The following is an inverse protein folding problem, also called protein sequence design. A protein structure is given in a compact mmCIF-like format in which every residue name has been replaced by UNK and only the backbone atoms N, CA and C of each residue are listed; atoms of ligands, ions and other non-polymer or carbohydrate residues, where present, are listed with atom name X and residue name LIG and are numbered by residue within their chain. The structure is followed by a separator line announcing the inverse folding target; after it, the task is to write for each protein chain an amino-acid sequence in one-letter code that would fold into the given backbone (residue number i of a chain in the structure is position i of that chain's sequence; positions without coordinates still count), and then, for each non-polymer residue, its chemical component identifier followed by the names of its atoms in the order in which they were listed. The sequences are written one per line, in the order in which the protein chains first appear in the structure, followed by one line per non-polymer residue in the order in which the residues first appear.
data_IF_518203519034
#
_entry.id   IF_518203519034
#
_cell.length_a   1.000
_cell.length_b   1.000
_cell.length_c   1.000
_cell.angle_alpha   90.00
_cell.angle_beta   90.00
_cell.angle_gamma   90.00
#
_symmetry.space_group_name_H-M   'P 1'
#
loop_
_entity.id
_entity.type
_entity.pdbx_description
1 polymer ?
#
# COMPACT_ATOMS: atom_id res chain seq x y z
N UNK A 1 -5.83 -8.55 -7.93
CA UNK A 1 -5.86 -10.07 -9.33
C UNK A 1 -6.66 -10.50 -8.95
N UNK A 2 -7.62 -11.09 -9.54
CA UNK A 2 -8.81 -11.95 -8.93
C UNK A 2 -8.20 -13.75 -9.01
N UNK A 3 -8.00 -14.35 -8.14
CA UNK A 3 -7.86 -15.42 -7.60
C UNK A 3 -8.15 -16.48 -9.35
N UNK A 4 -7.26 -15.86 -10.13
CA UNK A 4 -7.47 -17.37 -11.32
C UNK A 4 -5.72 -17.36 -11.88
N UNK A 5 -5.88 -18.28 -12.66
CA UNK A 5 -4.31 -18.85 -12.95
C UNK A 5 -4.63 -18.53 -14.57
N UNK A 6 -3.66 -18.37 -15.41
CA UNK A 6 -2.98 -17.89 -16.64
C UNK A 6 -2.70 -19.48 -17.13
N UNK A 7 -3.86 -19.72 -17.62
CA UNK A 7 -2.84 -20.77 -19.01
C UNK A 7 -2.70 -20.78 -20.11
N UNK A 8 -1.82 -20.54 -20.80
CA UNK A 8 -0.85 -20.30 -21.85
C UNK A 8 -2.17 -19.04 -22.49
N UNK A 9 -1.41 -18.05 -22.32
CA UNK A 9 -1.47 -16.52 -22.84
C UNK A 9 -2.70 -16.11 -23.55
N UNK A 10 -3.54 -16.90 -23.27
CA UNK A 10 -5.33 -16.25 -23.55
C UNK A 10 -6.00 -16.64 -22.90
N UNK A 11 -6.09 -17.55 -21.72
CA UNK A 11 -7.29 -18.24 -20.82
C UNK A 11 -7.37 -18.07 -19.61
N UNK A 12 -7.73 -17.03 -19.30
CA UNK A 12 -8.08 -17.14 -17.62
C UNK A 12 -8.58 -18.53 -16.88
N UNK A 13 -8.30 -19.47 -16.39
CA UNK A 13 -8.61 -20.07 -15.74
C UNK A 13 -9.14 -20.67 -14.23
N UNK A 14 -10.33 -20.74 -13.72
CA UNK A 14 -10.51 -21.23 -12.80
C UNK A 14 -9.66 -22.53 -12.20
N UNK A 15 -8.90 -21.86 -11.35
CA UNK A 15 -8.16 -23.36 -10.90
C UNK A 15 -8.58 -23.75 -9.48
N UNK A 16 -9.29 -24.99 -9.24
CA UNK A 16 -9.17 -25.52 -7.80
C UNK A 16 -8.65 -24.93 -7.27
N UNK A 17 -9.20 -24.26 -5.56
CA UNK A 17 -8.20 -24.30 -4.04
C UNK A 17 -7.59 -23.17 -4.75
N UNK A 18 -7.68 -22.28 -6.09
CA UNK A 18 -7.15 -20.94 -5.62
C UNK A 18 -8.19 -20.08 -5.51
N UNK A 19 -9.64 -19.99 -5.17
CA UNK A 19 -10.96 -19.63 -5.05
C UNK A 19 -11.49 -19.48 -3.55
N UNK A 20 -12.04 -18.15 -3.17
CA UNK A 20 -12.86 -18.12 -2.12
C UNK A 20 -13.66 -19.31 -1.73
N UNK A 21 -13.93 -19.89 -0.44
CA UNK A 21 -14.84 -20.84 -0.27
C UNK A 21 -15.88 -19.74 -0.29
N UNK A 22 -17.36 -19.93 -0.71
CA UNK A 22 -18.43 -19.10 -0.16
C UNK A 22 -19.34 -20.11 0.06
N UNK A 23 -20.97 -19.51 0.43
CA UNK A 23 -21.81 -20.25 0.34
C UNK A 23 -21.99 -20.93 -1.03
N UNK A 24 -22.94 -21.73 -1.39
CA UNK A 24 -23.75 -21.84 -2.61
C UNK A 24 -25.36 -21.82 -1.73
N UNK A 25 -25.66 -21.04 -3.16
CA UNK A 25 -27.26 -21.64 -3.18
C UNK A 25 -27.99 -22.77 -3.98
N UNK A 26 -27.22 -23.63 -4.22
CA UNK A 26 -27.34 -24.88 -4.42
C UNK A 26 -27.58 -25.75 -3.14
N UNK A 27 -27.70 -25.27 -1.53
CA UNK A 27 -27.36 -25.69 -0.48
C UNK A 27 -28.48 -26.98 -0.56
N UNK A 28 -29.71 -26.62 -0.80
CA UNK A 28 -30.79 -27.53 -0.85
C UNK A 28 -30.79 -29.07 -1.68
N UNK A 29 -29.42 -28.79 -2.52
CA UNK A 29 -28.92 -30.04 -3.65
C UNK A 29 -27.57 -31.12 -2.84
N UNK A 30 -27.33 -30.89 -1.61
CA UNK A 30 -26.64 -31.25 -1.59
C UNK A 30 -24.95 -30.41 -1.29
N UNK A 31 -24.57 -29.07 -1.91
CA UNK A 31 -23.75 -28.38 -2.40
C UNK A 31 -23.96 -26.94 -1.59
N UNK A 32 -23.00 -27.08 -0.33
CA UNK A 32 -23.46 -26.04 0.27
C UNK A 32 -22.03 -24.85 0.47
N UNK A 33 -21.18 -25.53 -0.25
CA UNK A 33 -19.96 -24.45 -0.69
C UNK A 33 -19.76 -24.41 -2.09
N UNK A 34 -18.99 -23.31 -2.35
CA UNK A 34 -18.50 -23.36 -3.94
C UNK A 34 -17.11 -22.48 -3.68
N UNK A 35 -16.64 -22.35 -4.80
CA UNK A 35 -15.42 -21.66 -4.89
C UNK A 35 -15.59 -20.25 -5.49
N UNK A 36 -15.31 -19.52 -5.34
CA UNK A 36 -15.72 -17.98 -5.98
C UNK A 36 -14.40 -17.07 -5.93
N UNK A 37 -14.27 -16.73 -7.53
CA UNK A 37 -13.28 -15.92 -7.91
C UNK A 37 -13.36 -14.81 -8.06
N UNK A 38 -13.06 -13.78 -8.37
CA UNK A 38 -13.14 -12.21 -8.25
C UNK A 38 -11.98 -11.19 -7.42
N UNK A 39 -12.18 -10.45 -7.88
CA UNK A 39 -11.13 -9.07 -6.68
C UNK A 39 -12.32 -8.74 -5.96
N UNK A 40 -13.91 -9.16 -6.03
CA UNK A 40 -15.05 -8.77 -5.30
C UNK A 40 -15.08 -8.89 -4.08
N UNK A 41 -14.00 -10.20 -3.66
CA UNK A 41 -14.07 -11.33 -2.87
C UNK A 41 -12.71 -10.46 -1.91
N UNK A 42 -11.46 -9.88 -2.49
CA UNK A 42 -10.55 -9.32 -1.54
C UNK A 42 -10.77 -7.85 -1.10
N UNK A 43 -12.08 -7.68 -1.96
CA UNK A 43 -12.47 -5.91 -1.40
C UNK A 43 -12.88 -6.02 0.08
N UNK A 44 -13.65 -6.92 0.19
CA UNK A 44 -14.48 -6.91 2.11
C UNK A 44 -13.60 -7.51 3.10
N UNK A 45 -12.26 -7.94 2.31
CA UNK A 45 -10.82 -8.31 2.97
C UNK A 45 -10.39 -6.88 3.57
N UNK A 46 -10.47 -6.55 2.83
CA UNK A 46 -9.45 -5.05 3.17
C UNK A 46 -10.18 -3.80 3.79
N UNK A 47 -11.61 -4.00 3.13
CA UNK A 47 -12.63 -3.32 3.86
C UNK A 47 -12.46 -3.66 5.46
N UNK A 48 -12.41 -5.04 6.14
CA UNK A 48 -12.35 -5.53 7.39
C UNK A 48 -11.24 -4.96 7.90
N UNK A 49 -9.76 -4.77 7.90
CA UNK A 49 -8.48 -4.28 7.99
C UNK A 49 -8.73 -2.79 8.05
N UNK A 50 -9.32 -2.05 6.73
CA UNK A 50 -9.59 -0.64 7.32
C UNK A 50 -10.70 -0.55 8.39
N UNK A 51 -11.72 -0.97 8.63
CA UNK A 51 -12.72 -0.81 9.79
C UNK A 51 -12.11 -0.99 10.64
N UNK A 52 -11.26 -1.97 11.05
CA UNK A 52 -10.04 -2.62 12.09
C UNK A 52 -9.51 -1.35 12.80
N UNK A 53 -8.73 -0.40 11.95
CA UNK A 53 -8.01 0.26 11.61
C UNK A 53 -8.47 1.50 11.98
N UNK A 54 -9.87 2.11 11.26
CA UNK A 54 -10.52 3.11 12.02
C UNK A 54 -10.91 3.03 12.95
N UNK A 55 -11.43 1.84 13.64
CA UNK A 55 -11.58 1.63 15.16
C UNK A 55 -10.43 2.14 16.35
N UNK A 56 -9.08 1.51 15.94
CA UNK A 56 -8.07 1.61 16.59
C UNK A 56 -7.59 3.24 16.63
N UNK A 57 -7.77 4.36 15.43
CA UNK A 57 -7.40 5.39 15.23
C UNK A 57 -8.52 5.54 14.90
N UNK A 58 -9.74 6.55 15.80
CA UNK A 58 -11.04 7.11 15.43
C UNK A 58 -10.71 8.30 14.94
N UNK A 59 -9.67 9.24 15.13
CA UNK A 59 -9.62 10.80 14.82
C UNK A 59 -8.79 10.52 13.51
N UNK A 60 -8.44 9.33 12.54
CA UNK A 60 -8.04 9.57 11.39
C UNK A 60 -8.61 9.48 10.61
N UNK A 61 -8.05 10.62 9.27
CA UNK A 61 -8.54 10.62 7.83
C UNK A 61 -8.63 9.57 7.12
N UNK A 62 -9.31 9.00 6.05
CA UNK A 62 -9.23 8.20 4.98
C UNK A 62 -7.88 8.62 4.42
N UNK A 63 -7.66 9.12 4.49
CA UNK A 63 -5.71 9.31 3.37
C UNK A 63 -4.91 8.77 4.61
N UNK A 64 -4.91 9.36 5.90
CA UNK A 64 -4.08 8.29 6.87
C UNK A 64 -4.49 6.80 6.75
N UNK A 65 -6.10 5.99 6.47
CA UNK A 65 -6.03 4.79 6.65
C UNK A 65 -5.52 4.59 5.13
N UNK A 66 -5.34 4.93 4.39
CA UNK A 66 -4.93 4.44 2.67
C UNK A 66 -3.29 4.54 2.70
N UNK A 67 -2.59 5.51 3.76
CA UNK A 67 -0.99 5.71 3.44
C UNK A 67 -0.98 4.43 4.72
N UNK A 68 -1.01 4.06 5.42
CA UNK A 68 -0.99 2.78 6.46
C UNK A 68 -1.19 1.27 6.12
N UNK A 69 -2.41 1.56 5.40
CA UNK A 69 -2.78 0.03 4.06
C UNK A 69 -1.80 0.03 3.13
N UNK A 70 -1.43 0.87 2.50
CA UNK A 70 -0.08 0.57 1.64
C UNK A 70 1.30 0.49 1.87
N UNK A 71 1.27 1.00 3.41
CA UNK A 71 2.87 0.96 3.79
C UNK A 71 2.50 -0.08 4.10
N UNK A 72 2.18 -1.23 4.55
CA UNK A 72 1.94 -2.49 5.00
C UNK A 72 1.72 -3.60 3.69
N UNK A 73 1.54 -3.11 2.88
CA UNK A 73 1.49 -3.95 1.56
C UNK A 73 2.55 -4.59 1.07
N UNK A 74 2.87 -5.65 0.50
CA UNK A 74 3.92 -5.82 0.21
C UNK A 74 3.89 -6.80 -0.81
N UNK A 75 4.12 -6.62 -2.22
CA UNK A 75 4.53 -7.92 -3.42
C UNK A 75 5.00 -9.56 -2.84
N UNK A 76 3.91 -10.17 -3.63
CA UNK A 76 4.15 -11.73 -3.46
C UNK A 76 5.81 -11.64 -4.28
N UNK A 77 6.54 -12.60 -3.20
CA UNK A 77 7.93 -13.01 -4.14
C UNK A 77 7.84 -13.72 -5.32
N UNK A 78 6.30 -14.79 -5.42
CA UNK A 78 6.48 -15.70 -7.00
C UNK A 78 6.06 -13.86 -7.74
N UNK A 79 5.24 -13.07 -7.69
CA UNK A 79 5.12 -12.30 -8.61
C UNK A 79 6.23 -10.96 -8.80
N UNK A 80 7.03 -10.74 -8.19
CA UNK A 80 7.97 -10.30 -7.96
C UNK A 80 8.90 -10.98 -9.34
N UNK A 81 8.96 -12.04 -8.71
CA UNK A 81 10.20 -13.05 -9.79
C UNK A 81 9.82 -13.57 -10.92
N UNK A 82 7.99 -13.72 -11.25
CA UNK A 82 7.25 -13.80 -12.35
C UNK A 82 7.59 -12.59 -13.53
N UNK A 83 7.86 -11.52 -13.26
CA UNK A 83 7.69 -10.37 -13.77
C UNK A 83 9.41 -9.81 -14.04
N UNK A 84 10.18 -10.40 -13.16
CA UNK A 84 11.67 -10.17 -13.68
C UNK A 84 11.52 -8.33 -13.14
N UNK A 85 11.21 -8.27 -11.83
CA UNK A 85 10.79 -7.07 -12.10
C UNK A 85 11.34 -6.17 -10.24
N UNK A 86 12.39 -6.83 -10.00
CA UNK A 86 13.15 -6.70 -8.90
C UNK A 86 13.74 -5.12 -8.78
N UNK A 87 14.55 -5.21 -9.69
CA UNK A 87 15.58 -4.38 -10.01
C UNK A 87 15.31 -2.90 -10.74
N UNK A 88 14.37 -2.92 -11.11
CA UNK A 88 14.13 -1.80 -12.29
C UNK A 88 13.03 -0.81 -12.17
N UNK A 89 12.28 0.03 -12.50
CA UNK A 89 11.62 0.85 -12.76
C UNK A 89 10.30 0.97 -12.97
N UNK A 90 10.51 -0.11 -14.61
CA UNK A 90 9.53 -0.54 -15.33
C UNK A 90 8.99 -2.03 -15.11
N UNK A 91 9.72 -2.96 -14.45
CA UNK A 91 9.03 -3.81 -13.63
C UNK A 91 8.10 -3.61 -12.30
N UNK A 92 8.98 -2.66 -11.68
CA UNK A 92 8.02 -1.82 -10.22
C UNK A 92 6.71 -1.13 -11.05
N UNK A 93 6.83 -0.41 -11.71
CA UNK A 93 5.63 0.11 -12.92
C UNK A 93 4.49 -0.95 -13.05
N UNK A 94 5.03 -2.06 -13.75
CA UNK A 94 4.34 -3.31 -14.03
C UNK A 94 3.47 -3.70 -13.05
N UNK A 95 4.27 -3.98 -12.03
CA UNK A 95 3.60 -4.73 -10.67
C UNK A 95 2.42 -3.71 -9.94
N UNK A 96 2.88 -2.54 -9.87
CA UNK A 96 1.82 -1.43 -9.57
C UNK A 96 0.72 -1.39 -10.58
N UNK A 97 0.66 -1.67 -11.75
CA UNK A 97 -0.23 -1.71 -12.77
C UNK A 97 -1.34 -3.31 -12.75
N UNK A 98 -0.57 -3.84 -12.65
CA UNK A 98 -1.39 -5.37 -12.54
C UNK A 98 -1.48 -5.94 -10.84
N UNK A 99 -1.01 -5.89 -9.84
CA UNK A 99 -1.40 -5.85 -8.49
C UNK A 99 -1.63 -5.03 -7.49
N UNK A 100 -1.16 -3.81 -7.81
CA UNK A 100 -1.51 -2.44 -7.27
C UNK A 100 0.05 -2.57 -5.89
N UNK A 101 -0.55 -2.32 -4.96
CA UNK A 101 0.64 -2.30 -4.10
C UNK A 101 0.70 -4.03 -3.20
N UNK A 102 0.10 -4.70 -3.84
CA UNK A 102 0.24 -5.87 -3.49
C UNK A 102 -0.86 -6.47 -2.22
N UNK A 103 -0.27 -7.35 -1.43
CA UNK A 103 -1.25 -7.73 -0.49
C UNK A 103 -1.11 -7.12 0.80
N UNK A 104 -2.07 -6.26 1.21
CA UNK A 104 -2.04 -5.65 2.93
C UNK A 104 -1.36 -7.34 3.95
N UNK A 105 -1.02 -7.40 5.06
CA UNK A 105 -0.82 -8.22 5.87
C UNK A 105 -1.80 -7.50 6.75
N UNK A 106 -2.60 -7.70 7.68
CA UNK A 106 -3.45 -7.57 9.19
C UNK A 106 -2.51 -7.63 10.04
N UNK A 107 -1.79 -8.33 10.26
CA UNK A 107 -1.23 -8.71 11.44
C UNK A 107 0.23 -7.40 11.54
N UNK A 108 0.89 -7.13 10.48
CA UNK A 108 1.43 -5.91 9.81
C UNK A 108 1.05 -4.76 9.93
N UNK A 109 -0.55 -4.72 9.83
CA UNK A 109 -0.95 -3.13 10.32
C UNK A 109 -1.14 -3.05 11.86
N UNK A 110 -1.48 -3.91 12.28
CA UNK A 110 -1.41 -3.49 13.88
C UNK A 110 -0.63 -4.02 14.88
N UNK A 111 0.47 -4.40 14.35
CA UNK A 111 1.20 -5.34 15.33
C UNK A 111 2.95 -4.68 15.05
N UNK A 112 3.14 -4.10 15.72
CA UNK A 112 4.90 -3.59 15.31
C UNK A 112 5.69 -4.99 16.07
N UNK A 113 6.38 -5.44 15.13
CA UNK A 113 7.53 -6.00 15.26
C UNK A 113 9.00 -5.66 15.84
N UNK A 114 9.52 -6.29 16.56
CA UNK A 114 10.39 -5.61 17.36
C UNK A 114 11.47 -4.55 16.65
N UNK A 115 12.14 -4.86 15.53
CA UNK A 115 12.81 -4.21 14.92
C UNK A 115 12.07 -3.26 13.66
N UNK A 116 10.71 -2.95 13.65
CA UNK A 116 9.98 -2.32 12.90
C UNK A 116 9.50 -0.91 13.57
N UNK A 117 9.06 0.24 12.88
CA UNK A 117 8.84 1.23 13.77
C UNK A 117 7.67 1.64 12.72
N UNK A 118 6.33 2.22 12.99
CA UNK A 118 5.55 2.99 12.23
C UNK A 118 5.45 4.61 12.78
N UNK A 119 6.21 5.58 12.37
CA UNK A 119 5.65 7.05 12.25
C UNK A 119 4.52 7.29 11.38
N UNK A 120 3.62 8.35 11.78
CA UNK A 120 2.68 8.48 11.00
C UNK A 120 2.23 9.78 11.24
N UNK A 121 1.45 11.11 10.42
CA UNK A 121 1.26 12.62 10.62
C UNK A 121 0.86 12.98 9.74
N UNK A 122 -0.02 13.69 9.84
CA UNK A 122 -1.66 14.00 9.23
C UNK A 122 -1.21 15.65 9.64
N UNK A 123 -1.69 16.14 8.25
CA UNK A 123 -2.04 17.82 8.14
C UNK A 123 -2.53 18.23 6.52
N UNK A 124 -2.74 19.70 6.71
CA UNK A 124 -3.37 20.31 5.92
C UNK A 124 -2.45 20.96 5.39
N UNK A 125 -1.60 21.21 4.00
CA UNK A 125 -0.53 21.64 3.28
C UNK A 125 -1.85 22.64 2.01
N UNK A 126 -0.73 24.25 2.12
CA UNK A 126 -1.69 24.99 1.57
C UNK A 126 -0.85 24.52 -0.06
N UNK A 127 -1.54 25.10 -1.51
CA UNK A 127 -1.00 25.55 -2.80
C UNK A 127 0.45 26.24 -1.98
N UNK A 128 1.29 25.95 -3.47
CA UNK A 128 2.88 26.86 -2.95
C UNK A 128 3.48 26.92 -1.79
N UNK A 129 3.02 25.17 -0.81
CA UNK A 129 3.77 25.25 0.77
C UNK A 129 4.65 24.01 0.69
N UNK A 130 5.90 24.21 1.48
CA UNK A 130 6.12 23.17 1.72
C UNK A 130 6.00 22.65 3.33
N UNK A 131 6.59 21.71 3.90
CA UNK A 131 5.90 20.74 5.13
C UNK A 131 7.23 20.66 5.47
N UNK A 132 7.82 20.46 6.78
CA UNK A 132 8.97 19.55 7.28
C UNK A 132 8.61 18.81 8.18
N UNK A 133 9.13 17.68 8.31
CA UNK A 133 8.35 16.25 9.45
C UNK A 133 10.35 15.86 9.77
N UNK A 134 10.78 16.12 10.53
CA UNK A 134 11.73 15.41 11.48
C UNK A 134 11.52 14.21 11.46
N UNK A 135 12.23 13.12 11.38
CA UNK A 135 12.18 11.75 11.45
C UNK A 135 13.28 11.38 12.71
N UNK A 136 12.68 10.90 13.81
CA UNK A 136 13.56 10.40 14.61
C UNK A 136 14.12 9.00 14.37
N UNK A 137 15.26 8.92 13.85
CA UNK A 137 15.31 7.52 13.42
C UNK A 137 16.39 6.85 15.06
N UNK A 138 16.92 5.97 15.00
CA UNK A 138 17.04 5.73 16.64
C UNK A 138 18.64 5.28 15.92
N UNK A 139 19.64 5.37 16.77
CA UNK A 139 21.23 5.07 16.73
C UNK A 139 21.73 4.22 16.21
N UNK A 140 20.66 2.88 16.60
CA UNK A 140 20.94 1.35 16.14
C UNK A 140 20.52 1.65 14.93
N UNK A 141 20.16 2.36 14.19
CA UNK A 141 19.85 2.00 12.60
C UNK A 141 20.89 2.65 12.12
N UNK A 142 22.02 3.46 12.25
CA UNK A 142 23.26 3.75 11.71
C UNK A 142 23.65 2.88 12.41
N UNK A 143 24.28 2.07 13.04
CA UNK A 143 25.18 0.89 13.18
C UNK A 143 26.11 0.22 12.29
N UNK A 144 26.98 -0.06 12.62
CA UNK A 144 27.98 -1.30 11.76
C UNK A 144 27.51 -2.78 11.73
N UNK A 145 27.51 -2.91 10.26
CA UNK A 145 27.17 -4.47 10.30
C UNK A 145 26.20 -4.69 9.15
N UNK A 146 26.25 -6.53 8.96
CA UNK A 146 25.10 -6.56 7.79
C UNK A 146 24.02 -7.43 7.92
N UNK A 147 23.17 -5.69 8.18
CA UNK A 147 21.35 -6.04 8.67
C UNK A 147 21.33 -4.94 7.57
N UNK A 148 20.01 -5.57 7.05
CA UNK A 148 19.06 -4.77 5.95
C UNK A 148 18.26 -3.76 6.80
N UNK A 149 18.53 -2.46 6.36
CA UNK A 149 17.80 -1.63 6.78
C UNK A 149 16.25 -1.10 5.60
N UNK A 150 15.52 -0.73 6.21
CA UNK A 150 14.43 0.17 5.11
C UNK A 150 14.06 1.07 5.99
N UNK A 151 13.83 2.33 4.83
CA UNK A 151 12.98 3.16 5.53
C UNK A 151 11.72 3.20 4.32
N UNK A 152 10.79 2.98 4.10
CA UNK A 152 9.55 3.33 3.59
C UNK A 152 8.71 4.06 3.82
N UNK A 153 8.34 4.81 2.83
CA UNK A 153 7.48 6.23 2.85
C UNK A 153 6.26 6.33 1.98
N UNK A 154 5.33 6.58 2.67
CA UNK A 154 4.30 6.39 2.12
C UNK A 154 3.22 7.68 2.59
N UNK A 155 3.29 8.39 0.97
CA UNK A 155 2.27 9.87 0.89
C UNK A 155 0.86 10.04 0.55
N UNK A 156 0.18 9.87 1.26
CA UNK A 156 -1.65 9.43 0.71
C UNK A 156 -2.52 11.23 0.79
N UNK A 157 -2.79 11.33 -0.01
CA UNK A 157 -3.26 12.92 -0.24
C UNK A 157 -4.76 12.55 -1.21
N UNK A 158 -5.84 13.73 -0.82
CA UNK A 158 -6.71 14.04 -2.00
C UNK A 158 -6.28 15.48 -2.39
N UNK A 159 -5.94 15.62 -3.68
CA UNK A 159 -5.71 16.85 -4.38
C UNK A 159 -7.64 17.19 -4.47
N UNK A 160 -7.40 18.78 -4.45
CA UNK A 160 -8.63 19.57 -5.34
C UNK A 160 -8.95 18.68 -6.78
N UNK A 161 -9.94 18.75 -7.00
CA UNK A 161 -10.25 18.75 -9.01
C UNK A 161 -10.38 19.27 -9.78
N UNK A 162 -10.08 19.14 -10.72
CA UNK A 162 -10.56 20.17 -11.92
C UNK A 162 -11.78 19.39 -12.91
N UNK A 163 -12.59 19.93 -12.87
CA UNK A 163 -13.77 18.88 -14.05
C UNK A 163 -13.30 19.76 -14.86
N UNK A 164 -12.75 20.69 -15.56
CA UNK A 164 -12.77 21.31 -16.66
C UNK A 164 -11.38 20.83 -17.36
N UNK A 165 -10.64 20.37 -17.45
CA UNK A 165 -9.43 19.61 -17.73
C UNK A 165 -9.66 17.82 -17.94
N UNK A 166 -8.78 17.66 -18.70
CA UNK A 166 -8.22 15.80 -18.71
C UNK A 166 -7.40 15.41 -17.67
N UNK A 167 -6.57 16.38 -16.94
CA UNK A 167 -6.02 15.96 -16.30
C UNK A 167 -6.63 16.50 -15.04
N UNK A 168 -7.57 16.21 -14.78
CA UNK A 168 -8.22 16.73 -13.39
C UNK A 168 -7.90 17.57 -12.47
N UNK A 169 -6.75 16.80 -12.13
CA UNK A 169 -5.71 16.82 -10.73
C UNK A 169 -5.78 18.19 -10.72
N UNK A 170 -5.97 18.93 -9.60
CA UNK A 170 -5.55 20.57 -9.50
C UNK A 170 -3.86 20.46 -9.17
N UNK A 171 -3.41 19.91 -8.12
CA UNK A 171 -2.31 19.88 -7.26
C UNK A 171 -1.59 18.75 -7.38
N UNK A 172 -0.90 18.59 -7.32
CA UNK A 172 0.56 17.43 -7.37
C UNK A 172 0.92 17.94 -5.94
N UNK A 173 1.50 17.05 -4.87
CA UNK A 173 2.45 17.02 -4.07
C UNK A 173 3.34 15.68 -3.97
N UNK A 174 4.80 15.92 -3.75
CA UNK A 174 5.54 15.27 -4.33
C UNK A 174 6.57 15.15 -2.73
N UNK A 175 7.49 14.08 -2.04
CA UNK A 175 8.29 14.51 -0.95
C UNK A 175 9.55 14.02 -1.02
N UNK A 176 10.33 14.62 -0.82
CA UNK A 176 11.75 14.06 -0.78
C UNK A 176 12.56 14.18 0.83
N UNK A 177 13.17 12.81 0.80
CA UNK A 177 13.66 12.57 1.96
C UNK A 177 15.65 13.35 1.84
N UNK A 178 15.88 14.18 2.93
CA UNK A 178 17.03 15.00 3.05
C UNK A 178 17.72 14.32 4.58
N UNK A 179 19.31 13.97 3.88
CA UNK A 179 19.89 13.20 5.36
C UNK A 179 21.48 14.38 5.39
N UNK A 180 21.54 14.53 6.66
CA UNK A 180 22.54 15.61 7.07
C UNK A 180 22.62 16.77 7.25
N UNK A 181 21.45 17.48 6.94
CA UNK A 181 21.37 18.85 6.51
C UNK A 181 20.29 19.29 7.97
N UNK A 182 20.87 20.54 8.87
CA UNK A 182 19.81 20.92 9.78
C UNK A 182 18.64 21.57 9.19
N UNK A 183 17.77 21.23 10.33
CA UNK A 183 16.32 21.69 9.78
C UNK A 183 15.98 23.10 9.27
N UNK A 184 16.97 24.34 9.69
CA UNK A 184 17.04 25.57 9.07
C UNK A 184 17.84 25.23 7.56
N UNK A 185 18.86 24.65 7.42
CA UNK A 185 19.24 24.79 6.56
C UNK A 185 18.36 24.47 5.26
N UNK A 186 17.74 23.12 5.71
CA UNK A 186 16.71 22.65 4.85
C UNK A 186 15.82 23.54 4.44
N UNK A 187 15.11 24.11 5.51
CA UNK A 187 13.95 25.27 5.38
C UNK A 187 14.09 26.14 4.52
N UNK A 188 15.51 26.98 4.69
CA UNK A 188 16.05 28.04 3.76
C UNK A 188 16.36 27.62 2.36
N UNK A 189 16.51 26.15 2.21
CA UNK A 189 16.22 26.00 0.57
C UNK A 189 15.08 25.51 0.10
N UNK A 190 13.55 25.83 0.56
CA UNK A 190 12.90 25.79 0.50
C UNK A 190 11.83 27.36 0.61
N UNK A 191 12.70 28.31 0.87
CA UNK A 191 12.67 29.92 1.02
C UNK A 191 13.09 30.28 -0.69
#
# INVERSE_FOLDING_TARGET
AGNVAFVHQRNNTRTQGLGVVSLNSGFGQGRPFREAHGTSYAAPRVAHVAAKLAHRLPENSINLTRAILASHAAWPAASVQSLNSADNAQGRDNLLQLIGYGRVSPDAVFESLDNEVTLYAEDHIGNNRSQLYELPIPDEFWGTGRRQRQVAITLAYSPDVRTTRLDYRHTKLSFTLVKGESLEAVANAFT
#
